data_IF_339818219233
#
_entry.id   IF_339818219233
#
_cell.length_a   1.000
_cell.length_b   1.000
_cell.length_c   1.000
_cell.angle_alpha   90.00
_cell.angle_beta   90.00
_cell.angle_gamma   90.00
#
_symmetry.space_group_name_H-M   'P 1'
#
loop_
_entity.id
_entity.type
_entity.pdbx_description
1 polymer ?
#
# COMPACT_ATOMS: atom_id res chain seq x y z
N UNK A 1 -5.24 -7.47 0.07
CA UNK A 1 -4.11 -7.62 0.41
C UNK A 1 -3.58 -9.56 -0.10
N UNK A 2 -2.39 -9.55 -0.21
CA UNK A 2 -2.07 -10.96 0.05
C UNK A 2 -0.69 -10.97 0.80
N UNK A 3 -0.60 -12.20 1.59
CA UNK A 3 0.46 -12.73 2.58
C UNK A 3 0.12 -12.78 3.77
N UNK A 4 0.69 -12.21 4.69
CA UNK A 4 0.34 -12.43 6.31
C UNK A 4 -0.26 -11.44 6.87
N UNK A 5 -1.59 -11.94 7.07
CA UNK A 5 -2.61 -10.97 7.81
C UNK A 5 -2.20 -10.19 9.27
N UNK A 6 -1.85 -10.67 9.15
CA UNK A 6 -0.96 -9.56 10.83
C UNK A 6 -0.70 -8.48 10.47
N UNK A 7 1.12 -9.01 9.72
CA UNK A 7 1.54 -7.61 8.83
C UNK A 7 0.60 -6.58 8.04
N UNK A 8 -0.97 -6.95 7.41
CA UNK A 8 -2.02 -6.29 6.69
C UNK A 8 -1.92 -5.39 7.66
N UNK A 9 -2.88 -5.83 8.65
CA UNK A 9 -4.04 -5.23 9.92
C UNK A 9 -2.85 -4.28 10.19
N UNK A 10 -1.82 -4.18 10.33
CA UNK A 10 -0.76 -3.19 10.79
C UNK A 10 -0.83 -2.18 9.76
N UNK A 11 -0.39 -2.43 8.35
CA UNK A 11 -0.25 -1.80 7.65
C UNK A 11 -1.68 -0.38 7.17
N UNK A 12 -3.10 -1.44 7.31
CA UNK A 12 -4.36 -0.74 6.91
C UNK A 12 -4.49 0.05 8.43
N UNK A 13 -4.01 -0.56 9.71
CA UNK A 13 -4.17 0.74 10.82
C UNK A 13 -3.64 1.82 10.82
N UNK A 14 -2.42 1.89 10.44
CA UNK A 14 -1.22 3.28 9.80
C UNK A 14 -1.96 3.86 9.19
N UNK A 15 -2.23 3.17 7.80
CA UNK A 15 -2.81 3.82 6.46
C UNK A 15 -4.26 4.60 7.01
N UNK A 16 -4.97 4.57 8.06
CA UNK A 16 -5.96 4.82 8.46
C UNK A 16 -5.64 6.00 9.31
N UNK A 17 -4.83 5.86 10.32
CA UNK A 17 -4.32 6.79 11.24
C UNK A 17 -4.00 7.81 10.07
N UNK A 18 -3.09 7.94 9.48
CA UNK A 18 -2.30 8.85 8.34
C UNK A 18 -3.56 9.61 7.63
N UNK A 19 -4.85 8.76 7.36
CA UNK A 19 -5.32 9.81 6.30
C UNK A 19 -6.40 10.38 7.05
N UNK A 20 -6.78 10.03 8.37
CA UNK A 20 -7.08 10.69 9.60
C UNK A 20 -6.34 12.07 9.99
N UNK A 21 -4.98 11.75 10.00
CA UNK A 21 -4.18 13.18 10.31
C UNK A 21 -4.51 13.89 9.46
N UNK A 22 -4.06 13.28 8.14
CA UNK A 22 -4.05 14.45 7.38
C UNK A 22 -4.94 15.00 6.70
N UNK A 23 -6.55 14.26 7.24
CA UNK A 23 -7.80 14.88 7.00
C UNK A 23 -7.64 16.18 8.12
N UNK A 24 -7.19 16.07 9.69
CA UNK A 24 -7.25 17.21 10.54
C UNK A 24 -6.34 17.73 10.10
N UNK A 25 -5.63 18.26 9.82
CA UNK A 25 -4.23 18.67 9.98
C UNK A 25 -4.58 20.03 8.29
N UNK A 26 -5.46 19.11 7.36
CA UNK A 26 -5.38 19.64 5.85
C UNK A 26 -6.60 19.67 5.58
N UNK A 27 -7.75 19.76 5.88
CA UNK A 27 -9.30 19.82 5.84
C UNK A 27 -9.55 18.98 4.78
N UNK A 28 -8.90 18.25 4.05
CA UNK A 28 -8.88 17.56 2.82
C UNK A 28 -8.51 16.27 3.00
N UNK A 29 -9.27 15.13 1.96
CA UNK A 29 -8.87 13.70 1.80
C UNK A 29 -7.28 13.64 1.34
N UNK A 30 -6.46 12.68 2.22
CA UNK A 30 -5.44 12.31 1.94
C UNK A 30 -5.36 11.79 -0.13
N UNK A 31 -4.30 12.23 -0.65
CA UNK A 31 -4.36 11.53 -2.29
C UNK A 31 -3.90 10.13 -2.46
N UNK A 32 -4.23 9.23 -2.95
CA UNK A 32 -4.10 7.89 -3.21
C UNK A 32 -2.22 7.88 -3.33
N UNK A 33 -1.80 8.06 -3.90
CA UNK A 33 -0.26 8.19 -3.87
C UNK A 33 0.25 8.45 -2.57
N UNK A 34 -0.03 9.84 -1.93
CA UNK A 34 0.19 9.91 -0.69
C UNK A 34 -0.19 8.79 0.52
N UNK A 35 -1.15 8.45 0.50
CA UNK A 35 -1.77 7.43 1.09
C UNK A 35 -1.00 5.95 0.98
N UNK A 36 -0.28 5.51 -0.04
CA UNK A 36 0.19 5.23 -0.72
C UNK A 36 1.72 4.83 -0.04
N UNK A 37 2.41 5.97 -0.49
CA UNK A 37 3.57 6.06 -0.04
C UNK A 37 3.83 5.72 1.63
N UNK A 38 3.19 6.48 2.28
CA UNK A 38 3.02 6.54 3.50
C UNK A 38 2.80 4.96 4.10
N UNK A 39 2.05 4.16 3.48
CA UNK A 39 2.37 2.62 4.11
C UNK A 39 3.43 2.24 3.62
N UNK A 40 4.19 2.35 2.78
CA UNK A 40 5.36 2.33 2.02
C UNK A 40 6.89 2.47 2.82
N UNK A 41 6.51 3.65 3.50
CA UNK A 41 7.50 3.86 4.42
C UNK A 41 7.89 3.49 5.99
N UNK A 42 6.08 2.89 6.21
CA UNK A 42 6.45 2.24 7.31
C UNK A 42 6.60 0.72 6.73
N UNK A 43 6.77 0.04 5.73
CA UNK A 43 7.49 -0.85 5.05
C UNK A 43 8.17 -0.90 5.65
N UNK A 44 9.31 -0.35 5.20
CA UNK A 44 10.56 -0.10 4.99
C UNK A 44 11.34 0.08 6.42
N UNK A 45 10.95 0.44 7.21
CA UNK A 45 10.78 0.84 8.60
C UNK A 45 10.99 -0.74 9.69
N UNK A 46 11.98 -1.31 8.79
CA UNK A 46 12.73 -2.68 9.81
C UNK A 46 14.19 -2.48 9.60
N UNK A 47 15.12 -2.92 10.78
CA UNK A 47 16.41 -3.04 10.80
C UNK A 47 16.61 -3.49 11.84
N UNK A 48 18.13 -3.94 11.83
CA UNK A 48 18.90 -4.66 13.38
C UNK A 48 19.82 -3.23 14.09
N UNK A 49 20.09 -2.02 13.44
CA UNK A 49 20.47 -1.22 14.34
C UNK A 49 20.11 -0.50 14.75
N UNK A 50 19.69 -0.83 16.37
CA UNK A 50 18.99 0.62 17.00
C UNK A 50 20.28 0.58 18.16
N UNK A 51 20.96 1.65 17.67
CA UNK A 51 22.18 2.60 18.20
C UNK A 51 21.50 3.26 19.56
N UNK A 52 20.62 3.14 20.45
CA UNK A 52 20.50 3.37 22.02
C UNK A 52 19.54 4.67 21.93
N UNK A 53 19.30 5.29 20.65
CA UNK A 53 18.91 7.39 20.96
C UNK A 53 17.92 7.21 20.16
N UNK A 54 16.98 6.48 19.57
CA UNK A 54 15.59 7.55 18.91
C UNK A 54 14.51 6.06 19.45
N UNK A 55 13.56 6.30 19.60
CA UNK A 55 12.72 5.64 20.41
C UNK A 55 11.45 5.17 19.51
N UNK A 56 12.08 5.04 18.37
CA UNK A 56 10.56 3.87 17.29
C UNK A 56 10.97 2.29 17.65
N UNK A 57 9.73 1.54 18.06
CA UNK A 57 9.68 0.15 17.62
C UNK A 57 10.29 0.06 15.78
N UNK A 58 11.07 -0.12 15.95
CA UNK A 58 12.10 -0.54 14.60
C UNK A 58 11.51 -1.99 14.45
N UNK A 59 11.01 -3.07 13.44
CA UNK A 59 10.95 -4.05 13.05
C UNK A 59 11.71 -4.64 12.81
N UNK A 60 11.73 -5.83 13.53
CA UNK A 60 13.06 -7.09 13.20
C UNK A 60 12.64 -7.83 12.07
N UNK A 61 11.72 -7.98 11.12
CA UNK A 61 12.05 -8.19 9.62
C UNK A 61 11.07 -7.05 8.89
N UNK A 62 10.91 -6.97 7.60
CA UNK A 62 10.51 -6.83 6.41
C UNK A 62 8.81 -7.40 6.59
N UNK A 63 7.75 -6.12 6.22
CA UNK A 63 6.25 -7.05 5.85
C UNK A 63 6.08 -7.92 5.21
N UNK A 64 5.53 -9.06 5.57
CA UNK A 64 5.61 -10.55 4.56
C UNK A 64 4.21 -9.96 3.92
N UNK A 65 3.85 -9.31 3.41
CA UNK A 65 2.59 -8.68 3.12
C UNK A 65 2.49 -8.01 1.64
N UNK A 66 1.95 -7.92 0.24
CA UNK A 66 1.70 -7.17 -0.36
C UNK A 66 0.54 -6.69 -0.85
N UNK A 67 -0.08 -5.21 -1.01
CA UNK A 67 -1.68 -4.60 -0.16
C UNK A 67 -1.74 -4.39 -2.63
N UNK A 68 -2.99 -4.12 -2.26
CA UNK A 68 -3.55 -3.49 -3.86
C UNK A 68 -4.37 -2.57 -2.56
N UNK A 69 -3.71 -1.34 -3.42
CA UNK A 69 -4.20 0.32 -2.25
C UNK A 69 -5.59 1.04 -3.37
N UNK A 70 -6.57 0.58 -3.26
CA UNK A 70 -7.51 1.54 -4.44
C UNK A 70 -8.42 2.83 -4.20
N UNK A 71 -9.01 3.65 -4.63
CA UNK A 71 -9.94 4.91 -4.03
C UNK A 71 -10.50 5.56 -5.25
N UNK A 72 -11.07 6.40 -5.04
CA UNK A 72 -11.01 7.34 -6.12
C UNK A 72 -10.39 8.84 -5.33
N UNK A 73 -9.52 9.73 -6.17
CA UNK A 73 -9.52 11.22 -5.49
C UNK A 73 -9.76 12.26 -6.60
N UNK A 74 -9.27 13.30 -6.66
CA UNK A 74 -9.38 14.36 -7.31
C UNK A 74 -8.83 14.24 -8.85
N UNK A 75 -7.69 13.36 -8.90
CA UNK A 75 -7.73 12.85 -10.52
C UNK A 75 -7.91 11.72 -10.90
N UNK A 76 -9.19 10.98 -10.17
CA UNK A 76 -10.09 10.15 -10.40
C UNK A 76 -9.31 8.80 -10.14
N UNK A 77 -10.12 7.28 -10.40
CA UNK A 77 -9.57 6.43 -9.72
C UNK A 77 -8.71 5.94 -9.45
N UNK A 78 -7.83 5.72 -8.98
CA UNK A 78 -6.60 4.96 -8.91
C UNK A 78 -6.38 3.76 -8.36
N UNK A 79 -5.35 3.28 -8.68
CA UNK A 79 -4.88 1.18 -8.08
C UNK A 79 -3.14 1.30 -8.03
N UNK A 80 -2.97 1.15 -6.61
CA UNK A 80 -1.76 0.85 -6.43
C UNK A 80 -1.06 -0.25 -5.73
N UNK A 81 -0.26 -1.07 -6.20
CA UNK A 81 0.57 -2.32 -6.13
C UNK A 81 1.46 -2.03 -4.75
N UNK A 82 1.54 -2.67 -3.63
CA UNK A 82 2.44 -2.34 -2.90
C UNK A 82 3.34 -3.92 -2.61
N UNK A 83 4.38 -3.72 -2.36
CA UNK A 83 5.12 -5.27 -2.02
C UNK A 83 6.09 -5.27 -1.00
N UNK A 84 6.33 -6.31 -0.49
CA UNK A 84 7.46 -6.29 0.86
C UNK A 84 8.62 -5.26 0.86
N UNK A 85 8.84 -4.85 -0.45
CA UNK A 85 10.32 -4.15 -0.60
C UNK A 85 10.05 -2.85 0.02
N UNK A 86 8.80 -2.49 -0.06
CA UNK A 86 8.79 -1.01 0.71
C UNK A 86 8.55 -0.45 -1.19
N UNK A 87 8.40 -0.84 -1.85
CA UNK A 87 7.84 -0.27 -3.12
C UNK A 87 6.21 -0.47 -3.50
N UNK A 88 6.22 1.20 -4.39
CA UNK A 88 4.84 0.45 -5.11
C UNK A 88 4.71 1.28 -6.38
N UNK A 89 3.71 0.38 -7.09
CA UNK A 89 3.56 0.72 -8.74
C UNK A 89 2.28 1.04 -9.01
N UNK A 90 1.99 2.30 -9.78
CA UNK A 90 0.35 2.22 -10.53
C UNK A 90 -0.03 1.45 -11.09
N UNK A 91 -1.67 1.11 -11.40
CA UNK A 91 -2.01 -0.23 -12.16
C UNK A 91 -3.55 0.23 -12.73
N UNK A 92 -4.02 -0.11 -13.80
CA UNK A 92 -5.13 0.31 -13.81
C UNK A 92 -5.87 -1.00 -13.91
N UNK A 93 -4.92 -2.40 -13.91
CA UNK A 93 -5.95 -3.70 -13.87
C UNK A 93 -4.34 -4.61 -13.12
N UNK A 94 -4.73 -5.29 -11.75
CA UNK A 94 -3.59 -5.62 -11.50
C UNK A 94 -4.24 -7.08 -10.14
N UNK A 95 -3.81 -7.88 -10.49
CA UNK A 95 -3.64 -9.46 -9.51
C UNK A 95 -2.52 -9.72 -8.73
N UNK A 96 -3.05 -10.06 -7.55
CA UNK A 96 -1.74 -10.19 -6.38
C UNK A 96 -2.31 -12.02 -5.95
N UNK A 97 -0.91 -12.42 -5.38
CA UNK A 97 -1.56 -13.87 -4.37
C UNK A 97 -1.72 -15.17 -5.25
N UNK A 98 -2.20 -16.37 -4.63
CA UNK A 98 -2.03 -17.60 -5.37
C UNK A 98 -2.93 -17.38 -6.55
N UNK A 99 -2.42 -17.93 -7.80
CA UNK A 99 -3.19 -18.04 -8.99
C UNK A 99 -3.38 -16.34 -9.58
N UNK A 100 -2.62 -15.31 -8.86
CA UNK A 100 -2.12 -14.27 -9.77
C UNK A 100 -1.59 -14.33 -11.44
N UNK A 101 -0.85 -15.08 -11.47
CA UNK A 101 -0.56 -15.18 -13.20
C UNK A 101 -1.83 -15.60 -14.12
N UNK A 102 -2.64 -16.61 -14.00
CA UNK A 102 -3.86 -16.64 -14.64
C UNK A 102 -5.35 -15.45 -14.83
N UNK A 103 -5.43 -15.27 -13.41
CA UNK A 103 -5.58 -13.86 -13.41
C UNK A 103 -5.48 -12.86 -14.29
N UNK A 104 -3.86 -12.34 -14.07
CA UNK A 104 -3.48 -11.12 -14.61
C UNK A 104 -3.39 -11.72 -16.29
N UNK A 105 -3.23 -12.95 -16.87
CA UNK A 105 -3.43 -13.38 -18.38
C UNK A 105 -4.68 -12.71 -18.64
N UNK A 106 -5.65 -13.15 -17.68
CA UNK A 106 -7.23 -12.79 -18.28
C UNK A 106 -7.81 -11.44 -17.83
N UNK A 107 -6.63 -10.70 -17.06
CA UNK A 107 -6.44 -8.68 -17.37
C UNK A 107 -5.96 -8.48 -18.70
N UNK A 108 -4.98 -8.94 -18.69
CA UNK A 108 -4.34 -8.69 -20.28
C UNK A 108 -5.49 -8.75 -20.88
N UNK A 109 -5.87 -9.90 -21.11
CA UNK A 109 -6.95 -10.62 -22.09
C UNK A 109 -8.09 -9.54 -22.29
N UNK A 110 -8.48 -9.34 -21.83
CA UNK A 110 -10.07 -8.49 -21.36
C UNK A 110 -10.26 -7.12 -21.14
N UNK A 111 -9.23 -6.93 -20.29
CA UNK A 111 -9.37 -5.38 -19.79
C UNK A 111 -10.01 -4.40 -21.29
N UNK A 112 -10.43 -3.31 -20.95
CA UNK A 112 -10.58 -2.17 -21.76
C UNK A 112 -11.05 -1.30 -21.34
N UNK A 113 -9.92 -0.30 -21.28
CA UNK A 113 -9.56 1.41 -20.83
C UNK A 113 -11.23 1.77 -20.78
N UNK A 114 -12.08 2.27 -19.52
CA UNK A 114 -12.88 2.88 -19.67
C UNK A 114 -13.24 4.27 -19.47
N UNK A 115 -13.13 4.68 -20.37
CA UNK A 115 -13.66 6.60 -20.94
C UNK A 115 -14.70 6.73 -19.95
N UNK A 116 -14.14 7.40 -18.85
CA UNK A 116 -15.09 8.20 -17.68
C UNK A 116 -15.35 9.65 -18.08
#
# INVERSE_FOLDING_TARGET
>A
MSGLTADARTLVEHGRVEAQNHWFTYDERIGGEALTQALCDLALNFGEDVDDDDSGEIMSRPFGVALLVAGLDENGPFLYHTDPSGTYVGYEAKAIGSGSEGAQNSLQAKYSEVSL
#
